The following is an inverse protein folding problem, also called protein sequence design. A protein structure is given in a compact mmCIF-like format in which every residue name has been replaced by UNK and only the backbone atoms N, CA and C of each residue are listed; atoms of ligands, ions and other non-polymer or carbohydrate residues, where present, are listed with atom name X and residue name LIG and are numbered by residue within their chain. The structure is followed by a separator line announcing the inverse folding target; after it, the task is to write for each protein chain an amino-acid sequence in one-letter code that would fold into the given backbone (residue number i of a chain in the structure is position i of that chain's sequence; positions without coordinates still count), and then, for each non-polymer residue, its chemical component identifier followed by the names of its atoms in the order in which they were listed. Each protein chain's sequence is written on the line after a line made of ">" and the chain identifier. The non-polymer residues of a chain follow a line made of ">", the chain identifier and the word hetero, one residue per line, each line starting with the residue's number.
data_IF_432111117523
#
_entry.id   IF_432111117523
#
_cell.length_a   1.000
_cell.length_b   1.000
_cell.length_c   1.000
_cell.angle_alpha   90.00
_cell.angle_beta   90.00
_cell.angle_gamma   90.00
#
_symmetry.space_group_name_H-M   'P 1'
#
loop_
_entity.id
_entity.type
_entity.pdbx_description
1 polymer ?
#
# COMPACT_ATOMS: atom_id res chain seq x y z
N UNK A 1 -20.27 -0.68 -1.30
CA UNK A 1 -21.72 -1.45 -2.14
C UNK A 1 -21.30 -2.72 -1.83
N UNK A 2 -22.39 -3.15 -1.87
CA UNK A 2 -22.71 -4.70 -1.74
C UNK A 2 -21.83 -5.40 -2.47
N UNK A 3 -21.10 -7.01 -3.12
CA UNK A 3 -20.38 -6.99 -3.40
C UNK A 3 -21.46 -7.38 -4.70
N UNK A 4 -22.68 -8.14 -4.76
CA UNK A 4 -23.68 -8.48 -5.76
C UNK A 4 -23.88 -7.53 -6.70
N UNK A 5 -23.69 -6.26 -6.20
CA UNK A 5 -24.35 -4.61 -6.86
C UNK A 5 -22.90 -4.28 -7.52
N UNK A 6 -21.60 -4.72 -6.87
CA UNK A 6 -20.15 -4.49 -7.75
C UNK A 6 -19.89 -5.23 -8.90
N UNK A 7 -20.59 -6.62 -8.52
CA UNK A 7 -20.41 -7.37 -9.66
C UNK A 7 -20.79 -7.06 -11.15
N UNK A 8 -22.55 -6.48 -11.06
CA UNK A 8 -23.67 -6.40 -11.74
C UNK A 8 -23.36 -5.14 -12.37
N UNK A 9 -22.68 -3.76 -11.69
CA UNK A 9 -22.33 -2.36 -12.09
C UNK A 9 -20.57 -3.33 -12.82
N UNK A 10 -19.59 -3.78 -13.17
CA UNK A 10 -18.40 -4.49 -13.52
C UNK A 10 -18.81 -4.40 -15.43
N UNK A 11 -20.08 -4.99 -15.47
CA UNK A 11 -20.87 -5.30 -16.79
C UNK A 11 -21.08 -3.95 -17.51
N UNK A 12 -21.13 -2.70 -17.06
CA UNK A 12 -21.24 -1.67 -17.36
C UNK A 12 -19.90 -0.59 -18.00
N UNK A 13 -18.63 -1.54 -17.66
CA UNK A 13 -17.52 -1.07 -18.03
C UNK A 13 -16.73 0.13 -17.63
N UNK A 14 -17.49 1.03 -16.60
CA UNK A 14 -17.35 2.00 -15.60
C UNK A 14 -16.03 1.77 -14.70
N UNK A 15 -15.72 0.33 -14.07
CA UNK A 15 -15.24 0.52 -12.97
C UNK A 15 -13.77 -0.27 -13.41
N UNK A 16 -12.90 -0.04 -12.42
CA UNK A 16 -11.51 -0.49 -12.33
C UNK A 16 -11.43 -0.82 -10.77
N UNK A 17 -10.22 -2.03 -10.74
CA UNK A 17 -9.48 -1.93 -9.73
C UNK A 17 -7.98 -2.06 -9.25
N UNK A 18 -7.27 -1.53 -8.12
CA UNK A 18 -6.01 -1.99 -8.12
C UNK A 18 -5.23 -2.28 -6.30
N UNK A 19 -4.57 -3.19 -6.83
CA UNK A 19 -4.11 -3.32 -5.24
C UNK A 19 -3.04 -2.73 -5.08
N UNK A 20 -3.42 -2.52 -3.79
CA UNK A 20 -3.24 -1.45 -2.45
C UNK A 20 -1.70 -2.06 -1.51
N UNK A 21 -0.89 -2.15 -1.28
CA UNK A 21 0.19 -2.95 -0.33
C UNK A 21 0.76 -2.24 0.33
N UNK A 22 0.92 -0.43 0.61
CA UNK A 22 1.53 0.46 1.56
C UNK A 22 0.63 1.43 1.64
N UNK A 23 0.31 2.45 1.58
CA UNK A 23 -0.99 3.29 2.56
C UNK A 23 -2.40 3.24 1.80
N UNK A 24 -2.29 2.99 0.49
CA UNK A 24 -3.92 2.18 0.03
C UNK A 24 -4.23 0.80 1.08
N UNK A 25 -3.78 0.12 1.84
CA UNK A 25 -4.59 -0.96 2.28
C UNK A 25 -5.10 -0.14 3.62
N UNK A 26 -4.71 1.49 3.93
CA UNK A 26 -5.74 1.96 5.04
C UNK A 26 -6.84 2.36 4.09
N UNK A 27 -8.02 2.46 4.24
CA UNK A 27 -8.93 3.07 3.46
C UNK A 27 -9.00 4.49 3.91
N UNK A 28 -8.46 5.09 4.92
CA UNK A 28 -8.42 6.31 5.74
C UNK A 28 -7.47 7.31 4.81
N UNK A 29 -6.46 6.76 4.10
CA UNK A 29 -5.56 7.72 3.29
C UNK A 29 -6.16 8.10 1.78
N UNK A 30 -7.29 7.25 1.78
CA UNK A 30 -7.73 7.42 0.23
C UNK A 30 -8.64 8.87 -0.26
N UNK A 31 -8.10 9.18 -1.44
CA UNK A 31 -8.82 10.48 -1.93
C UNK A 31 -10.16 10.33 -2.62
N UNK A 32 -10.37 9.52 -2.82
CA UNK A 32 -11.76 8.93 -3.61
C UNK A 32 -12.87 8.23 -2.80
N UNK A 33 -14.10 7.99 -2.82
CA UNK A 33 -14.75 7.44 -2.70
C UNK A 33 -15.17 6.58 -2.91
N UNK A 34 -14.22 5.52 -2.40
CA UNK A 34 -14.08 4.08 -3.15
C UNK A 34 -15.09 3.59 -2.75
N UNK A 35 -15.61 2.07 -4.30
CA UNK A 35 -16.91 1.56 -3.98
C UNK A 35 -17.00 0.82 -2.98
N UNK A 36 -15.96 0.11 -3.08
CA UNK A 36 -15.47 -1.44 -2.33
C UNK A 36 -14.25 -1.56 -2.22
N UNK A 37 -13.87 -2.12 -0.93
CA UNK A 37 -12.16 -3.06 -0.84
C UNK A 37 -12.34 -4.25 -0.07
N UNK A 38 -11.52 -5.45 -1.10
CA UNK A 38 -11.33 -6.73 -0.38
C UNK A 38 -9.80 -7.07 0.09
N UNK A 39 -9.99 -7.77 0.74
CA UNK A 39 -8.96 -8.17 1.46
C UNK A 39 -8.34 -9.47 0.29
N UNK A 40 -6.74 -9.14 -0.28
CA UNK A 40 -6.62 -10.16 -1.28
C UNK A 40 -4.95 -10.23 -1.30
N UNK A 41 -4.52 -10.94 -1.66
CA UNK A 41 -2.69 -11.26 -2.16
C UNK A 41 -2.73 -11.14 -3.47
N UNK A 42 -1.66 -10.60 -3.78
CA UNK A 42 -1.02 -10.08 -5.38
C UNK A 42 0.13 -11.28 -5.30
N UNK A 43 0.19 -12.21 -6.28
CA UNK A 43 1.21 -13.44 -6.91
C UNK A 43 2.18 -12.49 -7.49
N UNK A 44 3.46 -13.05 -7.26
CA UNK A 44 4.67 -12.71 -8.50
C UNK A 44 5.29 -11.33 -8.20
N UNK A 45 5.17 -11.11 -6.79
CA UNK A 45 5.17 -9.37 -6.02
C UNK A 45 5.96 -9.16 -4.71
N UNK A 46 6.98 -8.43 -4.88
CA UNK A 46 7.48 -8.44 -3.69
C UNK A 46 7.24 -7.03 -3.22
N UNK A 47 7.60 -6.49 -1.87
CA UNK A 47 7.42 -5.20 -1.10
C UNK A 47 9.14 -5.34 -0.94
N UNK A 48 9.38 -3.64 -0.88
CA UNK A 48 10.55 -3.10 -0.09
C UNK A 48 10.32 -1.66 0.15
N UNK A 49 11.60 -1.02 1.01
CA UNK A 49 11.49 0.11 1.13
C UNK A 49 12.80 0.63 -0.15
N UNK A 50 12.21 1.94 -0.81
CA UNK A 50 13.28 2.44 -1.53
C UNK A 50 12.74 4.35 -1.48
N UNK A 51 13.93 4.43 -1.70
CA UNK A 51 14.76 5.73 -1.80
C UNK A 51 14.12 6.24 -2.86
N UNK A 52 13.08 7.82 -3.04
CA UNK A 52 12.12 8.08 -3.64
C UNK A 52 12.98 10.29 -3.76
N UNK A 53 14.49 10.09 -4.36
CA UNK A 53 14.82 11.38 -4.64
C UNK A 53 13.52 12.30 -5.32
N UNK A 54 12.77 11.74 -6.39
CA UNK A 54 11.77 11.92 -7.15
C UNK A 54 10.47 12.66 -6.87
N UNK A 55 10.21 12.15 -5.29
CA UNK A 55 8.93 12.45 -4.42
C UNK A 55 9.21 13.71 -3.41
N UNK A 56 8.82 15.15 -4.13
CA UNK A 56 9.42 16.30 -2.85
C UNK A 56 10.41 16.43 -2.58
N UNK A 57 11.07 17.05 -1.98
CA UNK A 57 12.37 17.85 -0.92
C UNK A 57 13.26 16.78 -0.20
N UNK A 58 12.64 16.16 0.61
CA UNK A 58 12.56 15.27 1.55
C UNK A 58 13.59 13.78 1.24
N UNK A 59 14.40 13.59 1.85
CA UNK A 59 15.22 12.22 1.68
C UNK A 59 14.34 11.28 1.93
N UNK A 60 13.36 11.09 1.55
CA UNK A 60 12.11 9.76 1.88
C UNK A 60 12.20 8.35 1.70
N UNK A 61 12.12 7.47 1.96
CA UNK A 61 11.84 6.08 1.87
C UNK A 61 10.22 6.21 1.58
N UNK A 62 9.80 5.33 0.81
CA UNK A 62 8.92 4.64 0.47
C UNK A 62 8.62 3.70 0.38
N UNK A 63 7.74 3.05 0.16
CA UNK A 63 6.96 1.39 -0.09
C UNK A 63 6.78 1.57 -1.67
N UNK A 64 7.36 0.00 -2.31
CA UNK A 64 7.32 0.27 -3.32
C UNK A 64 7.15 -1.49 -3.65
N UNK A 65 6.79 -2.10 -4.31
CA UNK A 65 5.99 -3.53 -5.03
C UNK A 65 7.41 -3.17 -6.46
N UNK A 66 7.58 -4.67 -6.36
CA UNK A 66 8.71 -4.88 -7.81
C UNK A 66 8.16 -6.15 -8.31
N UNK A 67 7.94 -6.61 -9.27
CA UNK A 67 8.09 -7.74 -9.82
C UNK A 67 8.49 -9.15 -9.67
N UNK A 68 8.58 -10.27 -8.92
CA UNK A 68 9.60 -11.32 -8.30
C UNK A 68 9.15 -12.53 -8.64
N UNK A 69 9.61 -13.70 -8.14
CA UNK A 69 8.65 -14.80 -8.67
C UNK A 69 7.46 -15.15 -8.27
N UNK A 70 6.99 -16.09 -9.29
CA UNK A 70 5.49 -16.57 -8.69
C UNK A 70 4.83 -16.89 -7.34
N UNK A 71 5.97 -17.71 -7.13
CA UNK A 71 6.03 -18.17 -5.69
C UNK A 71 5.39 -17.31 -4.51
N UNK A 72 6.03 -15.93 -4.66
CA UNK A 72 5.89 -14.41 -3.63
C UNK A 72 4.38 -14.23 -3.66
N UNK A 73 3.89 -13.70 -2.57
CA UNK A 73 2.50 -13.49 -2.26
C UNK A 73 2.61 -12.36 -0.96
N UNK A 74 2.03 -11.02 -2.23
CA UNK A 74 2.17 -9.72 -1.11
C UNK A 74 0.59 -9.29 -0.70
N UNK A 75 0.55 -9.43 0.48
CA UNK A 75 -1.11 -8.99 1.18
C UNK A 75 -1.00 -7.31 1.06
N UNK A 76 -2.52 -7.39 0.88
CA UNK A 76 -3.35 -5.89 0.77
C UNK A 76 -4.16 -6.31 0.23
N UNK A 77 -4.74 -4.84 -0.17
CA UNK A 77 -6.24 -4.59 -0.84
C UNK A 77 -6.37 -4.33 -2.06
N UNK A 78 -7.61 -5.19 -2.66
CA UNK A 78 -7.91 -4.78 -3.74
C UNK A 78 -9.42 -3.70 -3.44
N UNK A 79 -8.83 -3.01 -4.22
CA UNK A 79 -9.58 -1.46 -4.41
C UNK A 79 -10.70 -1.33 -5.36
N UNK A 80 -11.61 -1.38 -4.86
CA UNK A 80 -12.59 -0.69 -6.79
C UNK A 80 -13.40 0.50 -6.87
N UNK A 81 -13.17 0.70 -7.83
CA UNK A 81 -13.44 2.90 -7.68
C UNK A 81 -13.88 2.85 -9.76
N UNK A 82 -14.19 3.88 -9.36
CA UNK A 82 -14.97 4.20 -11.02
C UNK A 82 -13.34 3.97 -11.80
N UNK A 83 -13.49 4.15 -13.15
CA UNK A 83 -12.55 4.28 -14.22
C UNK A 83 -12.28 5.86 -14.32
N UNK A 84 -12.92 7.16 -14.20
CA UNK A 84 -13.24 8.25 -14.00
C UNK A 84 -12.12 8.96 -13.18
N UNK A 85 -11.61 8.07 -11.87
CA UNK A 85 -11.10 8.64 -10.69
C UNK A 85 -9.80 8.04 -11.11
N UNK A 86 -9.28 7.32 -12.09
CA UNK A 86 -7.98 7.14 -12.72
C UNK A 86 -6.90 8.26 -12.96
N UNK A 87 -7.22 9.04 -13.16
CA UNK A 87 -6.67 10.23 -13.14
C UNK A 87 -5.87 10.87 -11.78
N UNK A 88 -6.53 10.75 -11.49
CA UNK A 88 -6.74 11.71 -9.69
C UNK A 88 -5.73 10.09 -9.07
N UNK A 89 -5.97 9.49 -9.32
CA UNK A 89 -5.04 7.82 -8.50
C UNK A 89 -3.73 8.07 -9.07
N UNK A 90 -3.59 8.02 -10.50
CA UNK A 90 -2.50 8.32 -11.17
C UNK A 90 -1.62 9.64 -10.67
N UNK A 91 -2.06 10.62 -10.54
CA UNK A 91 -1.30 11.92 -9.70
C UNK A 91 -1.29 11.59 -8.24
N UNK A 92 -1.97 10.58 -7.64
CA UNK A 92 -1.87 10.07 -6.19
C UNK A 92 -0.47 9.43 -6.41
N UNK A 93 -0.28 8.62 -7.08
CA UNK A 93 0.99 7.59 -7.03
C UNK A 93 1.76 7.74 -8.11
N UNK A 94 2.60 9.37 -8.04
CA UNK A 94 3.27 10.47 -9.04
C UNK A 94 4.39 9.08 -8.87
N UNK A 95 5.58 9.15 -9.69
CA UNK A 95 6.72 8.27 -9.65
C UNK A 95 6.63 7.01 -9.46
N UNK A 96 5.45 6.22 -9.52
CA UNK A 96 4.94 4.95 -10.07
C UNK A 96 4.51 4.41 -11.12
N UNK A 97 5.13 3.37 -11.92
CA UNK A 97 4.17 2.77 -12.78
C UNK A 97 3.22 1.69 -12.81
N UNK A 98 1.90 2.18 -13.35
CA UNK A 98 1.00 1.79 -13.40
C UNK A 98 0.48 0.50 -14.44
N UNK A 99 0.96 -0.58 -13.40
CA UNK A 99 1.23 -1.89 -13.69
C UNK A 99 0.07 -2.98 -14.18
N UNK A 100 -0.78 -3.37 -15.62
CA UNK A 100 -1.78 -4.42 -15.35
C UNK A 100 -1.32 -5.73 -14.94
N UNK A 101 -2.17 -6.00 -14.01
CA UNK A 101 -2.38 -7.58 -13.76
C UNK A 101 -3.41 -8.35 -14.10
N UNK A 102 -3.48 -9.91 -13.78
CA UNK A 102 -4.60 -10.70 -14.38
C UNK A 102 -5.30 -11.07 -12.92
N UNK A 103 -5.83 -11.45 -13.43
CA UNK A 103 -7.39 -12.36 -12.31
C UNK A 103 -6.07 -13.03 -11.38
N UNK A 104 -5.46 -14.34 -12.09
CA UNK A 104 -5.06 -14.89 -12.03
C UNK A 104 -3.51 -14.66 -11.24
N UNK A 105 -3.15 -13.73 -11.35
CA UNK A 105 -2.45 -12.86 -10.02
C UNK A 105 -2.59 -12.53 -8.60
N UNK A 106 -4.47 -12.45 -8.80
CA UNK A 106 -4.97 -11.99 -7.74
C UNK A 106 -5.84 -13.03 -6.97
N UNK A 107 -5.68 -13.15 -5.88
CA UNK A 107 -6.53 -13.76 -4.70
C UNK A 107 -7.24 -13.47 -3.59
N UNK A 108 -8.43 -13.05 -3.78
CA UNK A 108 -9.03 -12.54 -2.58
C UNK A 108 -9.56 -13.71 -1.31
N UNK A 109 -9.54 -13.19 -0.61
CA UNK A 109 -9.33 -14.50 0.95
C UNK A 109 -10.71 -14.74 0.88
N UNK A 110 -11.93 -14.06 0.59
CA UNK A 110 -13.28 -14.36 0.93
C UNK A 110 -13.42 -15.71 -0.44
N UNK A 111 -12.87 -15.76 -1.27
CA UNK A 111 -12.76 -16.82 -2.37
C UNK A 111 -13.91 -16.65 -3.42
N UNK A 112 -14.26 -15.43 -3.52
CA UNK A 112 -15.13 -14.88 -3.96
C UNK A 112 -14.52 -14.49 -5.61
N UNK A 113 -15.32 -15.14 -6.93
CA UNK A 113 -15.12 -14.69 -8.61
C UNK A 113 -14.82 -12.87 -8.55
N UNK A 114 -13.38 -12.66 -9.30
CA UNK A 114 -13.44 -11.39 -9.54
C UNK A 114 -14.33 -11.14 -10.52
N UNK A 115 -14.79 -9.29 -10.83
CA UNK A 115 -15.27 -9.27 -11.97
C UNK A 115 -14.38 -8.64 -13.49
N UNK A 116 -14.64 -9.03 -14.13
CA UNK A 116 -14.04 -9.06 -15.58
C UNK A 116 -13.65 -6.79 -15.64
N UNK A 117 -12.75 -6.61 -15.67
CA UNK A 117 -12.45 -5.28 -15.16
C UNK A 117 -11.25 -4.71 -14.97
N UNK A 118 -10.49 -4.22 -15.54
CA UNK A 118 -8.63 -3.70 -15.63
C UNK A 118 -8.40 -3.78 -14.26
N UNK A 119 -7.39 -4.51 -14.04
CA UNK A 119 -6.65 -4.59 -12.96
C UNK A 119 -5.16 -3.78 -12.83
N UNK A 120 -5.34 -3.16 -11.61
CA UNK A 120 -3.76 -2.68 -11.77
C UNK A 120 -2.82 -2.92 -10.66
N UNK A 121 -1.39 -2.62 -10.59
CA UNK A 121 -0.93 -2.45 -8.87
C UNK A 121 0.00 -1.31 -9.47
N UNK A 122 0.70 -0.13 -8.68
CA UNK A 122 1.68 0.66 -9.06
C UNK A 122 2.97 0.75 -8.48
N UNK A 123 3.96 0.47 -9.25
CA UNK A 123 5.11 -0.32 -8.70
C UNK A 123 6.17 1.12 -9.05
N UNK A 124 6.77 1.11 -7.85
CA UNK A 124 7.58 2.45 -7.78
C UNK A 124 8.94 2.26 -9.12
N UNK A 125 9.36 3.10 -10.12
CA UNK A 125 10.58 3.20 -10.53
C UNK A 125 11.08 2.70 -10.00
N UNK A 126 12.01 2.23 -10.26
CA UNK A 126 14.12 2.14 -9.69
C UNK A 126 14.37 3.67 -9.99
N UNK A 127 15.18 3.68 -8.34
CA UNK A 127 15.46 5.26 -8.34
C UNK A 127 16.90 4.97 -9.29
N UNK A 128 17.40 6.28 -9.74
CA UNK A 128 18.72 6.75 -9.95
C UNK A 128 19.67 6.78 -8.69
N UNK A 129 20.70 6.12 -8.63
CA UNK A 129 21.54 6.07 -7.84
C UNK A 129 21.05 7.08 -6.70
N UNK A 130 21.49 7.01 -5.49
CA UNK A 130 20.84 8.47 -4.20
C UNK A 130 22.33 8.57 -3.85
N UNK A 131 23.10 9.15 -3.48
CA UNK A 131 24.11 9.41 -2.42
C UNK A 131 23.99 10.03 -1.04
N UNK A 132 22.42 10.04 -0.81
CA UNK A 132 22.23 10.75 0.44
C UNK A 132 21.41 9.90 0.94
N UNK A 133 21.21 10.07 2.44
CA UNK A 133 20.39 8.77 3.58
C UNK A 133 19.50 9.16 3.26
N UNK A 134 18.50 8.26 3.26
CA UNK A 134 17.00 8.75 3.32
C UNK A 134 16.10 8.14 4.41
N UNK A 135 15.46 7.80 4.44
CA UNK A 135 14.77 7.68 6.30
C UNK A 135 12.94 7.87 5.68
N UNK A 136 12.63 6.10 6.73
CA UNK A 136 11.07 6.11 6.32
C UNK A 136 10.08 7.20 7.33
N UNK A 137 9.26 8.02 6.95
CA UNK A 137 8.40 8.62 8.15
C UNK A 137 7.70 7.86 9.43
N UNK A 138 7.67 7.90 10.27
CA UNK A 138 7.24 7.25 11.36
C UNK A 138 6.01 7.64 10.57
N UNK A 139 5.62 8.58 10.51
CA UNK A 139 3.96 8.91 10.23
C UNK A 139 3.39 8.58 9.14
N UNK A 140 4.60 8.15 7.76
CA UNK A 140 3.80 6.76 6.66
C UNK A 140 3.59 5.62 7.38
N UNK A 141 4.62 5.21 7.81
CA UNK A 141 4.73 3.92 8.27
C UNK A 141 3.52 3.57 9.40
N UNK A 142 3.17 4.54 10.43
CA UNK A 142 2.23 4.43 11.41
C UNK A 142 1.01 4.30 10.55
N UNK A 143 0.38 5.19 9.21
CA UNK A 143 -0.69 4.83 8.35
C UNK A 143 -0.78 3.77 7.80
N UNK A 144 0.57 3.20 7.30
CA UNK A 144 0.77 1.52 6.79
C UNK A 144 -0.01 0.51 7.41
N UNK A 145 0.85 0.59 8.70
CA UNK A 145 0.61 0.09 9.57
C UNK A 145 -0.80 -0.38 10.15
N UNK A 146 -1.41 0.81 10.40
CA UNK A 146 -2.76 0.80 10.97
C UNK A 146 -3.69 -0.05 9.92
N UNK A 147 -3.39 0.41 8.53
CA UNK A 147 -4.19 -0.74 7.78
C UNK A 147 -3.68 -2.16 7.70
N UNK A 148 -2.83 -2.14 7.60
CA UNK A 148 -2.42 -3.74 8.18
C UNK A 148 -3.31 -4.46 8.98
N UNK A 149 -3.17 -3.53 10.35
CA UNK A 149 -3.72 -3.50 11.40
C UNK A 149 -5.80 -4.02 11.63
N UNK A 150 -6.17 -3.28 11.20
CA UNK A 150 -7.65 -2.77 10.96
C UNK A 150 -7.74 -3.98 9.87
N UNK A 151 -7.59 -4.57 8.73
CA UNK A 151 -7.55 -5.83 7.96
C UNK A 151 -6.95 -7.02 8.12
N UNK A 152 -6.26 -7.02 8.53
CA UNK A 152 -5.53 -8.33 9.16
C UNK A 152 -5.16 -8.47 10.44
N UNK A 153 -5.38 -7.89 11.40
CA UNK A 153 -4.92 -7.85 12.65
C UNK A 153 -3.48 -7.83 12.94
N UNK A 154 -3.17 -7.87 14.42
CA UNK A 154 -1.68 -7.88 15.05
C UNK A 154 -0.90 -8.67 14.14
N UNK A 155 -1.13 -9.68 13.42
CA UNK A 155 -0.38 -10.45 12.93
C UNK A 155 0.00 -10.10 11.61
N UNK A 156 -0.90 -9.85 10.52
CA UNK A 156 -0.81 -8.67 9.59
C UNK A 156 -0.11 -7.58 9.62
N UNK A 157 0.01 -6.89 10.98
CA UNK A 157 1.35 -6.15 11.23
C UNK A 157 2.55 -6.57 11.17
N UNK A 158 2.62 -7.76 11.97
CA UNK A 158 4.08 -8.51 12.16
C UNK A 158 4.66 -9.34 10.64
N UNK A 159 3.48 -9.63 10.03
CA UNK A 159 3.74 -9.96 8.77
C UNK A 159 4.21 -8.82 7.95
N UNK A 160 3.76 -7.54 7.66
CA UNK A 160 4.10 -6.51 6.93
C UNK A 160 5.88 -6.58 6.86
N UNK A 161 5.89 -6.26 8.53
CA UNK A 161 7.41 -5.98 8.70
C UNK A 161 8.12 -7.04 8.35
N UNK A 162 8.16 -8.07 8.44
CA UNK A 162 8.83 -9.53 8.33
C UNK A 162 8.94 -9.91 6.29
N UNK A 163 8.43 -9.25 5.92
CA UNK A 163 7.92 -9.58 4.29
C UNK A 163 8.45 -8.74 4.15
N UNK A 164 8.64 -7.39 4.14
CA UNK A 164 8.72 -6.24 3.40
C UNK A 164 10.63 -5.95 3.76
N UNK A 165 10.96 -6.13 2.65
CA UNK A 165 12.79 -5.61 2.21
C UNK A 165 12.95 -4.17 2.82
N UNK A 166 14.24 -3.99 3.26
CA UNK A 166 14.78 -3.03 3.90
C UNK A 166 14.20 -1.88 4.75
N UNK A 167 13.92 -3.04 5.57
CA UNK A 167 13.96 -2.46 7.46
C UNK A 167 15.09 -2.44 8.14
N UNK A 168 16.02 -2.07 7.79
CA UNK A 168 17.29 -1.67 8.03
C UNK A 168 17.47 0.11 7.37
N UNK A 169 16.60 0.34 7.08
CA UNK A 169 16.24 1.76 6.67
C UNK A 169 16.01 2.73 7.94
N UNK A 170 16.83 3.72 8.69
CA UNK A 170 16.18 4.39 9.25
C UNK A 170 15.07 4.90 9.45
N UNK A 171 14.24 4.98 10.40
CA UNK A 171 13.14 5.74 10.93
C UNK A 171 13.41 7.53 11.25
N UNK A 172 12.99 8.44 10.69
CA UNK A 172 12.90 9.52 10.97
C UNK A 172 11.13 9.36 11.81
N UNK A 173 11.36 10.07 13.40
CA UNK A 173 10.22 9.83 14.02
C UNK A 173 9.46 11.20 13.87
N UNK A 174 8.39 11.38 13.23
CA UNK A 174 7.53 12.41 13.23
C UNK A 174 6.84 12.20 13.76
N UNK A 175 6.18 11.50 14.19
CA UNK A 175 4.79 11.00 15.06
C UNK A 175 4.12 12.31 15.66
N UNK A 176 4.82 13.09 16.49
CA UNK A 176 4.38 14.04 17.22
C UNK A 176 4.15 15.09 16.72
N UNK A 177 4.62 15.59 14.91
CA UNK A 177 4.46 16.50 13.96
C UNK A 177 4.83 15.75 12.70
N UNK A 178 3.81 15.46 12.03
CA UNK A 178 3.46 14.38 10.89
C UNK A 178 3.64 15.32 10.22
N UNK A 179 4.86 14.67 9.24
CA UNK A 179 4.75 15.27 7.69
C UNK A 179 4.67 14.03 6.52
N UNK A 180 3.85 13.32 6.82
CA UNK A 180 3.29 12.73 5.78
C UNK A 180 2.03 12.87 6.18
N UNK A 181 1.31 13.87 4.50
CA UNK A 181 0.06 14.43 4.28
C UNK A 181 -1.23 13.43 4.41
N UNK A 182 -0.94 11.99 4.62
CA UNK A 182 -2.24 11.57 4.71
C UNK A 182 -2.02 10.85 6.04
N UNK A 183 -1.19 11.22 6.92
CA UNK A 183 -0.94 10.60 8.43
C UNK A 183 -2.45 10.13 9.09
N UNK A 184 -2.06 9.50 10.23
CA UNK A 184 -3.26 9.03 11.18
C UNK A 184 -3.48 9.36 12.52
N UNK A 185 -4.72 9.49 12.95
CA UNK A 185 -4.37 9.51 14.50
C UNK A 185 -4.13 7.62 15.03
N UNK A 186 -3.44 7.50 16.07
CA UNK A 186 -3.19 6.41 16.67
C UNK A 186 -3.17 6.64 18.20
N UNK A 187 -4.60 5.35 18.35
CA UNK A 187 -4.88 4.71 19.68
C UNK A 187 -3.44 4.33 20.83
N UNK A 188 -3.65 4.73 22.05
CA UNK A 188 -2.62 4.47 22.81
C UNK A 188 -2.11 2.80 22.42
N UNK A 189 -2.88 1.93 22.05
CA UNK A 189 -2.41 0.53 21.90
C UNK A 189 -2.24 0.17 20.43
N UNK A 190 -2.62 0.99 19.60
CA UNK A 190 -1.84 1.03 18.60
C UNK A 190 0.24 1.18 18.46
N UNK A 191 -0.21 3.04 18.88
CA UNK A 191 1.04 2.96 19.07
C UNK A 191 2.31 1.92 19.55
N UNK A 192 1.56 1.39 20.93
CA UNK A 192 2.28 0.02 21.52
C UNK A 192 2.78 -0.74 20.87
N UNK A 193 1.82 -1.38 20.19
CA UNK A 193 1.79 -2.37 19.15
C UNK A 193 2.91 -1.55 18.41
N UNK A 194 2.96 -1.11 17.64
CA UNK A 194 3.84 -0.38 16.43
C UNK A 194 4.92 -0.03 16.91
N UNK A 195 5.32 0.57 18.31
CA UNK A 195 6.69 0.85 18.80
C UNK A 195 7.67 -0.51 19.03
N UNK A 196 6.89 -1.55 19.62
CA UNK A 196 7.29 -2.82 19.24
C UNK A 196 7.39 -3.67 18.83
N UNK A 197 6.83 -3.70 17.36
CA UNK A 197 6.99 -4.32 16.24
C UNK A 197 8.13 -3.94 15.16
N UNK A 198 8.50 -2.66 15.73
CA UNK A 198 9.32 -1.70 14.74
C UNK A 198 10.61 -1.18 15.66
N UNK A 199 10.77 -1.83 17.04
CA UNK A 199 11.58 -1.36 18.15
C UNK A 199 13.20 -1.76 17.50
N UNK A 200 13.31 -2.22 16.35
CA UNK A 200 14.68 -2.27 15.63
C UNK A 200 15.34 -2.10 15.00
N UNK A 201 14.35 -0.76 14.75
CA UNK A 201 15.11 0.21 13.48
C UNK A 201 15.65 1.59 14.38
N UNK A 202 16.62 1.76 13.99
CA UNK A 202 17.83 2.89 14.18
C UNK A 202 16.41 4.42 14.01
N UNK A 203 16.76 5.15 14.94
CA UNK A 203 15.70 6.28 14.40
C UNK A 203 16.96 7.62 14.48
N UNK A 204 16.49 8.38 13.41
CA UNK A 204 17.12 9.82 13.07
C UNK A 204 16.52 11.07 13.48
#
# INVERSE_FOLDING_TARGET
>A
MEWEALVERARGGDLIAYFGYGSLVNPATHRTNVLHYERAQLRGFKRSWQERPDVGTEPVALLSSAPSSRDDLLDGLLVFDFSENLPLLDEREYGYDRLSVTPEDLKLYDDKALPEIPLYVYSGRLPQKVDAPHYILQSYLDAVMQGYLHQYGEEGVRNFVERTARFDTKLFADRASPRYPRYVSLSESEQYLFDQVTSFMSTV
#
